data_IF_681220692716
#
_entry.id   IF_681220692716
#
_cell.length_a   1.000
_cell.length_b   1.000
_cell.length_c   1.000
_cell.angle_alpha   90.00
_cell.angle_beta   90.00
_cell.angle_gamma   90.00
#
_symmetry.space_group_name_H-M   'P 1'
#
loop_
_entity.id
_entity.type
_entity.pdbx_description
1 polymer ?
#
# COMPACT_ATOMS: atom_id res chain seq x y z
N UNK A 1 8.22 -11.45 -4.48
CA UNK A 1 9.11 -10.44 -5.23
C UNK A 1 10.39 -9.83 -3.47
N UNK A 2 11.00 -10.13 -3.00
CA UNK A 2 11.97 -9.58 -2.01
C UNK A 2 12.46 -8.80 -1.91
N UNK A 3 12.20 -7.67 -1.20
CA UNK A 3 12.75 -6.49 -1.39
C UNK A 3 14.38 -6.44 -1.19
N UNK A 4 15.15 -6.37 -2.39
CA UNK A 4 16.52 -6.51 -2.46
C UNK A 4 17.03 -5.66 -1.11
N UNK A 5 17.43 -5.87 -0.05
CA UNK A 5 18.29 -5.57 0.95
C UNK A 5 20.05 -5.85 0.85
N UNK A 6 19.36 -6.86 0.02
CA UNK A 6 21.14 -7.55 0.18
C UNK A 6 23.04 -6.95 -0.52
N UNK A 7 22.60 -5.60 -1.06
CA UNK A 7 23.71 -5.56 -1.83
C UNK A 7 24.52 -3.64 -1.17
N UNK A 8 23.46 -3.70 0.10
CA UNK A 8 24.48 -2.47 0.53
C UNK A 8 25.53 -2.85 1.38
N UNK A 9 26.66 -2.17 0.48
CA UNK A 9 27.86 -1.98 1.16
C UNK A 9 28.27 -1.15 2.37
N UNK A 10 28.45 -1.29 3.60
CA UNK A 10 28.93 -0.44 4.47
C UNK A 10 30.26 -0.13 4.95
N UNK A 11 30.29 1.50 4.97
CA UNK A 11 31.93 1.74 5.59
C UNK A 11 31.93 2.72 6.54
N UNK A 12 33.02 2.60 7.24
CA UNK A 12 33.04 3.63 8.31
C UNK A 12 34.06 4.56 7.60
N UNK A 13 33.94 6.00 7.88
CA UNK A 13 34.04 7.46 7.14
C UNK A 13 35.71 7.75 8.28
N UNK A 14 36.97 7.42 8.14
CA UNK A 14 38.18 7.69 9.35
C UNK A 14 37.68 8.90 10.25
N UNK A 15 37.54 9.84 9.18
CA UNK A 15 37.34 11.45 10.24
C UNK A 15 35.85 11.66 11.45
N UNK A 16 35.27 10.57 10.55
CA UNK A 16 34.06 10.32 11.71
C UNK A 16 33.79 8.91 12.18
N UNK A 17 34.58 8.90 13.15
CA UNK A 17 34.45 7.20 13.46
C UNK A 17 32.70 6.72 14.21
N UNK A 18 32.96 5.71 14.48
CA UNK A 18 31.08 4.97 14.63
C UNK A 18 30.20 6.01 14.26
N UNK A 19 30.04 6.28 12.51
CA UNK A 19 29.04 6.52 12.25
C UNK A 19 28.80 5.81 10.67
N UNK A 20 28.08 4.87 10.77
CA UNK A 20 28.07 3.55 9.41
C UNK A 20 27.65 4.52 8.09
N UNK A 21 28.29 4.32 7.01
CA UNK A 21 27.92 5.18 5.97
C UNK A 21 27.33 4.24 4.79
N UNK A 22 26.72 4.11 4.02
CA UNK A 22 26.64 3.61 2.90
C UNK A 22 26.70 4.81 1.65
N UNK A 23 26.49 4.02 0.17
CA UNK A 23 25.94 4.57 -1.10
C UNK A 23 24.68 4.10 -1.23
N UNK A 24 23.50 5.63 -1.61
CA UNK A 24 22.72 5.25 -1.70
C UNK A 24 22.48 5.46 -3.60
N UNK A 25 22.00 4.45 -4.43
CA UNK A 25 21.55 4.04 -5.49
C UNK A 25 20.58 5.75 -5.50
N UNK A 26 19.33 4.92 -5.13
CA UNK A 26 18.12 5.93 -5.27
C UNK A 26 18.63 7.93 -5.57
N UNK A 27 19.70 8.29 -4.26
CA UNK A 27 20.04 9.80 -4.31
C UNK A 27 21.29 9.85 -5.24
N UNK A 28 22.12 8.81 -5.37
CA UNK A 28 23.62 8.91 -5.81
C UNK A 28 24.37 9.42 -4.83
N UNK A 29 24.32 9.17 -3.59
CA UNK A 29 24.87 10.02 -2.22
C UNK A 29 24.94 8.99 -1.43
N UNK A 30 26.36 9.39 -0.96
CA UNK A 30 27.24 8.41 0.16
C UNK A 30 26.24 9.24 1.31
N UNK A 31 25.37 8.58 2.24
CA UNK A 31 24.49 8.90 3.88
C UNK A 31 24.88 8.08 4.59
N UNK A 32 25.03 8.49 5.80
CA UNK A 32 24.97 7.77 6.91
C UNK A 32 23.35 7.23 7.05
N UNK A 33 23.50 5.74 8.12
CA UNK A 33 22.17 4.89 8.14
C UNK A 33 21.31 5.82 8.78
N UNK A 34 21.35 6.51 10.03
CA UNK A 34 20.83 7.75 10.39
C UNK A 34 19.71 8.74 9.92
N UNK A 35 20.52 9.09 8.65
CA UNK A 35 20.50 10.55 7.77
C UNK A 35 19.40 9.86 6.85
N UNK A 36 19.63 8.45 6.33
CA UNK A 36 18.74 7.67 5.19
C UNK A 36 17.42 7.11 6.43
N UNK A 37 17.30 6.79 7.45
CA UNK A 37 16.51 6.31 7.94
C UNK A 37 15.53 7.71 8.24
N UNK A 38 16.21 8.60 8.63
CA UNK A 38 15.66 9.98 9.44
C UNK A 38 14.70 10.22 7.63
N UNK A 39 15.28 10.33 7.00
CA UNK A 39 14.92 10.34 5.40
C UNK A 39 13.33 9.91 4.95
N UNK A 40 13.82 8.98 5.20
CA UNK A 40 12.24 7.80 5.21
C UNK A 40 11.15 8.39 6.10
N UNK A 41 11.07 8.40 7.41
CA UNK A 41 10.25 8.92 8.13
C UNK A 41 9.88 10.21 7.65
N UNK A 42 10.29 11.27 7.35
CA UNK A 42 10.13 12.19 6.59
C UNK A 42 9.12 12.23 5.52
N UNK A 43 9.80 11.31 4.64
CA UNK A 43 9.32 11.14 3.26
C UNK A 43 7.35 10.54 3.62
N UNK A 44 7.25 9.56 4.72
CA UNK A 44 6.05 9.14 4.98
C UNK A 44 5.30 10.01 5.24
N UNK A 45 5.32 10.80 5.95
CA UNK A 45 4.67 11.69 6.47
C UNK A 45 4.00 13.04 5.75
N UNK A 46 3.60 12.72 4.69
CA UNK A 46 2.77 13.62 3.84
C UNK A 46 4.02 14.44 3.39
N UNK A 47 4.80 14.41 2.35
CA UNK A 47 5.90 15.42 2.87
C UNK A 47 6.00 16.98 2.11
N UNK A 48 5.97 18.08 2.89
CA UNK A 48 5.93 19.81 2.39
C UNK A 48 7.05 19.36 1.05
N UNK A 49 8.35 18.39 1.52
CA UNK A 49 9.58 19.01 0.24
C UNK A 49 9.74 17.71 -0.58
N UNK A 50 9.04 18.05 -2.07
CA UNK A 50 9.15 16.35 -2.50
C UNK A 50 10.44 16.43 -2.76
N UNK A 51 11.22 16.81 -2.32
CA UNK A 51 12.87 16.31 -2.45
C UNK A 51 13.11 14.23 -1.96
N UNK A 52 11.98 14.54 -1.05
CA UNK A 52 11.90 13.55 -0.33
C UNK A 52 11.09 12.31 -0.89
N UNK A 53 10.48 12.54 -2.14
CA UNK A 53 9.72 11.82 -2.24
C UNK A 53 10.34 10.41 -2.87
N UNK A 54 11.37 10.07 -3.18
CA UNK A 54 12.07 8.91 -4.09
C UNK A 54 12.64 8.25 -2.82
N UNK A 55 12.62 8.61 -1.45
CA UNK A 55 12.53 8.04 -0.28
C UNK A 55 11.45 7.26 0.27
N UNK A 56 10.56 7.80 0.15
CA UNK A 56 9.51 7.04 0.47
C UNK A 56 8.83 5.82 0.25
N UNK A 57 8.45 5.20 1.02
CA UNK A 57 8.76 3.68 1.02
C UNK A 57 9.75 2.62 0.73
N UNK A 58 11.10 3.34 0.90
CA UNK A 58 12.06 2.79 0.44
C UNK A 58 12.78 1.70 0.83
N UNK A 59 12.61 0.26 0.98
CA UNK A 59 12.98 -0.46 1.72
C UNK A 59 14.21 -0.52 2.69
N UNK A 60 15.19 0.03 1.93
CA UNK A 60 16.40 0.18 2.44
C UNK A 60 16.10 1.61 3.84
N UNK A 61 15.75 2.57 3.45
CA UNK A 61 15.40 3.35 4.46
C UNK A 61 14.17 3.09 5.63
N UNK A 62 13.70 2.26 4.99
CA UNK A 62 12.40 1.45 6.37
C UNK A 62 13.82 0.70 7.30
N UNK A 63 14.80 -0.05 6.21
CA UNK A 63 15.95 -0.89 7.07
C UNK A 63 16.60 0.00 8.35
N UNK A 64 16.92 0.96 7.68
CA UNK A 64 17.91 2.11 8.73
C UNK A 64 16.84 3.03 10.02
N UNK A 65 15.20 3.04 9.42
CA UNK A 65 14.71 3.20 10.19
C UNK A 65 14.26 2.73 11.78
N UNK A 66 14.48 1.61 11.66
CA UNK A 66 14.59 -0.17 12.46
C UNK A 66 13.13 -0.21 12.36
N UNK A 67 11.96 0.26 11.16
CA UNK A 67 10.78 -0.18 10.61
C UNK A 67 10.86 -1.71 10.06
N UNK A 68 10.21 -3.08 10.69
CA UNK A 68 10.55 -4.04 10.06
C UNK A 68 9.02 -4.55 9.12
N UNK A 69 9.05 -5.19 8.03
CA UNK A 69 8.00 -5.34 7.63
C UNK A 69 7.22 -4.14 6.63
N UNK A 70 7.76 -2.79 6.63
CA UNK A 70 7.14 -1.77 6.18
C UNK A 70 6.88 -2.01 5.07
N UNK A 71 5.05 -1.27 4.58
CA UNK A 71 4.45 -1.41 3.15
C UNK A 71 5.43 -0.97 2.27
N UNK A 72 5.94 -1.61 0.89
CA UNK A 72 6.29 -1.18 -0.22
C UNK A 72 5.87 -0.57 -1.26
N UNK A 73 4.40 -0.84 -1.25
CA UNK A 73 3.58 -0.13 -2.47
C UNK A 73 3.58 1.43 -2.52
N UNK A 74 3.54 2.13 -3.42
CA UNK A 74 3.62 3.53 -4.05
C UNK A 74 1.96 3.85 -3.73
N UNK A 75 0.86 2.95 -3.36
CA UNK A 75 -0.32 3.17 -3.04
C UNK A 75 -0.20 4.12 -1.42
N UNK A 76 0.84 3.27 -0.85
CA UNK A 76 1.06 3.30 0.93
C UNK A 76 0.61 5.26 0.72
N UNK A 77 -0.39 5.50 1.72
CA UNK A 77 -0.90 6.53 1.95
C UNK A 77 -0.70 8.12 0.28
N UNK A 78 -1.46 7.21 -0.28
CA UNK A 78 -1.19 8.30 -1.53
C UNK A 78 -3.30 8.42 -1.19
N UNK A 79 -2.95 9.39 -1.88
CA UNK A 79 -4.49 10.09 -1.86
C UNK A 79 -5.25 9.40 -3.15
N UNK A 80 -5.46 8.50 -3.22
CA UNK A 80 -6.54 7.74 -4.41
C UNK A 80 -7.34 7.12 -4.36
N UNK A 81 -8.73 7.31 -4.93
CA UNK A 81 -10.07 6.56 -4.90
C UNK A 81 -9.76 5.30 -4.89
N UNK A 82 -10.28 4.25 -3.75
CA UNK A 82 -10.18 3.31 -3.88
C UNK A 82 -11.13 2.48 -5.52
N UNK A 83 -11.91 3.07 -5.62
CA UNK A 83 -13.08 2.46 -6.32
C UNK A 83 -12.65 2.73 -7.99
N UNK A 84 -12.15 3.95 -8.15
CA UNK A 84 -11.89 4.48 -9.55
C UNK A 84 -10.19 4.39 -10.15
N UNK A 85 -9.89 4.82 -8.63
CA UNK A 85 -8.01 4.83 -8.83
C UNK A 85 -7.66 5.88 -9.27
N UNK A 86 -8.64 6.83 -9.29
CA UNK A 86 -7.86 8.23 -9.76
C UNK A 86 -6.75 9.17 -8.40
N UNK A 87 -5.94 9.72 -8.53
CA UNK A 87 -6.01 10.46 -7.17
C UNK A 87 -7.04 11.90 -7.08
N UNK A 88 -7.22 12.16 -5.88
CA UNK A 88 -7.57 13.21 -5.40
C UNK A 88 -7.45 13.85 -4.60
N UNK A 89 -7.74 15.53 -4.32
CA UNK A 89 -7.12 16.17 -3.38
C UNK A 89 -7.41 15.83 -1.72
N UNK A 90 -9.41 15.03 -1.72
CA UNK A 90 -9.63 14.54 -0.88
C UNK A 90 -10.23 13.12 -0.68
N UNK A 91 -10.57 12.70 0.34
CA UNK A 91 -11.03 11.01 0.59
C UNK A 91 -12.43 11.18 1.18
N UNK A 92 -13.25 10.77 1.12
CA UNK A 92 -14.92 10.56 1.42
C UNK A 92 -14.53 9.60 2.53
N UNK A 93 -15.32 9.18 3.83
CA UNK A 93 -14.80 8.22 4.48
C UNK A 93 -13.56 7.36 4.17
N UNK A 94 -12.69 8.05 3.97
CA UNK A 94 -11.10 8.10 4.18
C UNK A 94 -10.65 6.98 2.36
N UNK A 95 -11.82 6.36 1.63
CA UNK A 95 -11.34 5.65 0.53
C UNK A 95 -11.78 6.18 -0.80
N UNK A 96 -12.78 7.05 -1.11
CA UNK A 96 -13.80 7.36 -2.21
C UNK A 96 -13.05 8.74 -2.51
N UNK A 97 -13.33 8.94 -3.56
CA UNK A 97 -13.48 10.12 -4.03
C UNK A 97 -14.50 10.93 -3.57
N UNK A 98 -14.56 12.11 -4.02
CA UNK A 98 -16.76 12.78 -3.90
C UNK A 98 -17.07 12.22 -5.54
N UNK A 99 -16.25 12.20 -6.56
CA UNK A 99 -17.28 11.95 -7.74
C UNK A 99 -17.72 9.97 -7.12
N UNK A 100 -17.05 9.15 -6.43
CA UNK A 100 -17.33 7.94 -6.81
C UNK A 100 -18.56 8.21 -5.17
N UNK A 101 -18.72 8.61 -4.42
CA UNK A 101 -19.25 9.33 -3.16
C UNK A 101 -20.91 9.45 -3.41
N UNK A 102 -20.63 10.33 -4.38
CA UNK A 102 -21.76 11.11 -5.04
C UNK A 102 -22.39 9.78 -6.05
N UNK A 103 -21.59 9.35 -6.72
CA UNK A 103 -22.41 7.86 -7.75
C UNK A 103 -23.15 6.98 -6.21
N UNK A 104 -22.78 6.36 -5.28
CA UNK A 104 -22.84 5.67 -4.71
C UNK A 104 -24.41 6.43 -3.85
N UNK A 105 -24.65 7.65 -3.58
CA UNK A 105 -25.42 8.25 -3.18
C UNK A 105 -26.81 8.28 -3.85
N UNK A 106 -26.54 7.99 -5.31
CA UNK A 106 -27.37 8.56 -6.27
C UNK A 106 -27.81 7.21 -6.29
N UNK A 107 -27.33 5.94 -6.74
CA UNK A 107 -27.91 4.80 -6.44
C UNK A 107 -28.54 4.46 -4.91
N UNK A 108 -28.08 4.97 -3.70
CA UNK A 108 -28.67 4.55 -2.51
C UNK A 108 -30.53 5.26 -2.72
N UNK A 109 -30.17 6.46 -3.16
CA UNK A 109 -31.43 7.23 -3.35
C UNK A 109 -32.44 6.77 -4.29
N UNK A 110 -31.37 6.01 -5.53
CA UNK A 110 -32.20 6.14 -7.04
C UNK A 110 -32.62 6.46 -7.79
N UNK A 111 -32.15 7.95 -7.66
CA UNK A 111 -32.23 8.91 -8.62
C UNK A 111 -30.73 9.81 -8.45
N UNK A 112 -30.52 10.01 -9.52
CA UNK A 112 -29.48 11.27 -10.21
C UNK A 112 -29.61 12.34 -10.12
N UNK A 113 -28.60 12.97 -10.07
CA UNK A 113 -28.57 15.02 -9.91
C UNK A 113 -29.82 15.55 -11.14
N UNK A 114 -29.66 14.67 -12.10
CA UNK A 114 -31.05 15.23 -13.01
C UNK A 114 -32.90 14.16 -12.50
N UNK A 115 -32.73 13.20 -11.59
CA UNK A 115 -33.57 13.24 -11.12
C UNK A 115 -34.10 11.51 -11.91
N UNK A 116 -32.74 11.06 -12.55
CA UNK A 116 -33.37 9.94 -13.70
C UNK A 116 -32.03 8.72 -12.95
N UNK A 117 -33.10 7.42 -13.48
CA UNK A 117 -32.50 6.31 -12.58
C UNK A 117 -31.10 6.00 -12.99
N UNK A 118 -30.62 6.07 -12.10
CA UNK A 118 -28.72 6.07 -11.97
C UNK A 118 -28.33 4.80 -12.51
N UNK A 119 -27.18 4.57 -14.04
CA UNK A 119 -27.01 3.35 -14.79
C UNK A 119 -25.25 3.36 -14.55
N UNK A 120 -25.00 3.69 -14.11
CA UNK A 120 -23.07 4.33 -14.38
C UNK A 120 -22.63 3.24 -13.26
N UNK A 121 -23.07 3.03 -12.14
CA UNK A 121 -22.12 2.50 -11.53
C UNK A 121 -23.01 0.82 -11.11
N UNK A 122 -22.32 -0.08 -10.81
CA UNK A 122 -22.32 -1.57 -10.64
C UNK A 122 -23.21 -1.48 -9.26
N UNK A 123 -23.82 -2.67 -9.42
CA UNK A 123 -25.14 -3.42 -7.97
C UNK A 123 -23.71 -3.06 -6.64
N UNK A 124 -23.92 -2.63 -5.62
CA UNK A 124 -22.81 -1.81 -4.33
C UNK A 124 -23.53 -3.16 -3.87
N UNK A 125 -22.86 -3.64 -3.17
CA UNK A 125 -22.96 -5.28 -1.91
C UNK A 125 -21.96 -4.65 -0.86
N UNK A 126 -21.97 -5.35 -0.10
CA UNK A 126 -21.26 -5.41 1.19
C UNK A 126 -20.18 -6.75 1.01
N UNK A 127 -18.89 -6.32 1.26
CA UNK A 127 -17.74 -6.96 1.01
C UNK A 127 -17.06 -7.23 1.94
N UNK A 128 -16.20 -8.21 1.80
CA UNK A 128 -15.18 -8.36 3.16
C UNK A 128 -13.55 -9.07 2.66
N UNK A 129 -12.58 -8.58 3.06
CA UNK A 129 -11.53 -9.18 2.56
C UNK A 129 -10.74 -9.30 3.40
N UNK A 130 -10.02 -10.50 3.87
CA UNK A 130 -9.25 -10.81 5.14
C UNK A 130 -7.82 -10.64 4.12
N UNK A 131 -6.42 -9.82 5.23
CA UNK A 131 -5.06 -10.10 4.64
C UNK A 131 -4.52 -10.20 6.03
N UNK A 132 -3.22 -10.58 6.10
CA UNK A 132 -2.27 -11.17 7.11
C UNK A 132 -1.41 -9.19 7.12
N UNK A 133 -0.68 -9.00 7.99
CA UNK A 133 0.20 -7.71 8.43
C UNK A 133 0.63 -8.53 9.33
N UNK A 134 2.00 -8.11 9.36
CA UNK A 134 2.89 -8.68 10.80
C UNK A 134 2.15 -9.53 11.15
N UNK A 135 2.09 -10.65 10.36
CA UNK A 135 1.79 -12.08 10.61
C UNK A 135 0.53 -12.27 11.75
N UNK A 136 -0.17 -11.23 11.79
CA UNK A 136 -1.88 -11.07 12.26
C UNK A 136 -2.54 -10.65 11.03
N UNK A 137 -3.53 -11.72 11.27
CA UNK A 137 -5.26 -11.53 10.73
C UNK A 137 -5.37 -10.50 10.73
N UNK A 138 -6.07 -9.46 9.72
CA UNK A 138 -7.01 -8.53 9.56
C UNK A 138 -8.14 -8.62 8.91
N UNK A 139 -9.04 -8.07 9.10
CA UNK A 139 -10.28 -8.26 7.85
C UNK A 139 -10.95 -6.61 7.94
N UNK A 140 -11.16 -6.45 6.28
CA UNK A 140 -11.65 -5.10 5.90
C UNK A 140 -13.08 -5.68 5.53
N UNK A 141 -13.98 -4.65 6.27
CA UNK A 141 -15.20 -4.87 5.80
C UNK A 141 -15.48 -3.41 4.84
N UNK A 142 -16.34 -3.68 3.92
CA UNK A 142 -16.76 -2.00 3.29
C UNK A 142 -18.64 -2.47 2.82
N UNK A 143 -19.11 -1.53 3.49
CA UNK A 143 -20.80 -1.92 3.32
C UNK A 143 -20.99 -1.77 1.45
N UNK A 144 -20.47 -0.78 0.74
CA UNK A 144 -20.78 -0.63 -0.24
C UNK A 144 -19.98 -0.60 -1.47
N UNK A 145 -18.90 -1.81 -1.65
CA UNK A 145 -18.18 -1.89 -2.43
C UNK A 145 -19.14 -1.91 -4.44
N UNK A 146 -18.18 -1.70 -5.05
CA UNK A 146 -18.92 -2.35 -6.45
C UNK A 146 -18.19 -3.70 -6.84
N UNK A 147 -16.63 -4.31 -6.25
CA UNK A 147 -16.02 -5.41 -6.57
C UNK A 147 -15.17 -5.22 -5.42
N UNK A 148 -13.76 -6.32 -5.47
CA UNK A 148 -12.80 -6.78 -4.32
C UNK A 148 -11.56 -5.83 -4.49
N UNK A 149 -11.52 -5.47 -5.78
CA UNK A 149 -10.19 -4.52 -5.99
C UNK A 149 -10.38 -3.49 -5.74
N UNK A 150 -11.90 -3.04 -5.49
CA UNK A 150 -12.22 -1.71 -4.52
C UNK A 150 -11.45 -1.98 -2.53
N UNK A 151 -11.78 -3.22 -2.28
CA UNK A 151 -10.96 -3.64 -0.67
C UNK A 151 -9.82 -3.75 -0.98
N UNK A 152 -9.20 -4.27 -2.00
CA UNK A 152 -7.92 -4.55 -1.94
C UNK A 152 -6.90 -3.19 -1.98
N UNK A 153 -7.31 -2.19 -2.78
CA UNK A 153 -6.64 -1.26 -2.90
C UNK A 153 -6.81 -0.27 -1.81
N UNK A 154 -7.86 -0.17 -1.05
CA UNK A 154 -8.03 0.89 0.10
C UNK A 154 -7.38 -0.14 0.99
N UNK A 155 -7.35 -1.54 1.25
CA UNK A 155 -6.25 -2.28 2.15
C UNK A 155 -4.61 -1.94 2.15
N UNK A 156 -3.85 -2.26 1.06
CA UNK A 156 -2.64 -1.73 0.41
C UNK A 156 -2.10 -0.28 0.50
N UNK A 157 -3.34 0.95 0.53
CA UNK A 157 -3.01 2.24 0.78
C UNK A 157 -3.22 2.46 2.05
N UNK A 158 -3.99 1.90 2.83
CA UNK A 158 -4.13 2.08 4.31
C UNK A 158 -3.30 1.67 5.18
N UNK A 159 -2.61 0.41 5.40
CA UNK A 159 -1.74 -0.30 6.03
C UNK A 159 -0.29 0.33 6.20
N UNK A 160 0.16 0.37 7.02
CA UNK A 160 1.50 0.99 7.18
C UNK A 160 2.63 -0.25 6.96
N UNK A 161 1.97 -1.54 6.96
CA UNK A 161 3.48 -2.52 7.05
C UNK A 161 2.43 -3.52 5.63
N UNK A 162 3.59 -4.37 5.33
CA UNK A 162 3.39 -5.20 4.31
C UNK A 162 2.15 -5.77 4.47
N UNK A 163 0.92 -6.06 3.17
CA UNK A 163 -0.04 -6.73 3.10
C UNK A 163 0.42 -8.14 2.30
N UNK A 164 -0.47 -8.96 2.90
CA UNK A 164 -0.89 -10.30 2.28
C UNK A 164 -1.92 -10.89 2.43
N UNK A 165 -2.28 -10.88 0.64
CA UNK A 165 -3.60 -11.35 -0.03
C UNK A 165 -3.76 -12.78 0.31
N UNK A 166 -4.58 -13.59 1.10
CA UNK A 166 -4.98 -14.92 0.50
C UNK A 166 -5.52 -15.03 0.24
N UNK A 167 -5.94 -16.28 -1.01
CA UNK A 167 -7.37 -16.80 -1.15
C UNK A 167 -7.50 -17.62 -0.49
N UNK A 168 -9.12 -17.43 0.20
CA UNK A 168 -9.04 -18.55 1.08
C UNK A 168 -10.57 -19.52 0.08
N UNK A 169 -10.19 -20.60 -0.51
CA UNK A 169 -11.10 -21.71 -0.97
C UNK A 169 -12.06 -21.70 -0.73
N UNK A 170 -13.48 -21.98 -1.50
CA UNK A 170 -14.26 -22.16 -1.16
C UNK A 170 -14.62 -23.49 -0.26
N UNK A 171 -15.17 -23.71 0.95
CA UNK A 171 -15.19 -25.06 1.62
C UNK A 171 -15.42 -25.73 0.41
N UNK A 172 -14.71 -27.42 0.37
CA UNK A 172 -14.69 -28.46 -0.83
C UNK A 172 -13.85 -28.24 -2.09
N UNK A 173 -13.29 -26.93 -1.96
CA UNK A 173 -12.13 -26.98 -3.42
C UNK A 173 -10.89 -27.64 -2.62
N UNK A 174 -10.65 -28.80 -3.14
CA UNK A 174 -9.47 -29.58 -2.86
C UNK A 174 -8.25 -29.04 -3.86
N UNK A 175 -7.20 -28.29 -3.81
CA UNK A 175 -6.71 -28.34 -5.03
C UNK A 175 -5.70 -28.89 -4.86
N UNK A 176 -5.73 -30.44 -5.46
CA UNK A 176 -4.94 -31.55 -5.91
C UNK A 176 -3.74 -31.14 -6.76
N UNK A 177 -2.62 -30.43 -6.11
CA UNK A 177 -1.52 -29.46 -6.46
C UNK A 177 -0.21 -31.13 -6.20
N UNK A 178 -0.21 -31.80 -7.15
CA UNK A 178 0.97 -33.11 -7.27
C UNK A 178 2.31 -31.75 -7.38
N UNK A 179 3.11 -31.66 -6.63
CA UNK A 179 4.24 -31.00 -5.84
C UNK A 179 5.26 -32.01 -6.86
N UNK A 180 5.56 -31.92 -7.88
CA UNK A 180 6.19 -32.25 -8.98
C UNK A 180 7.27 -33.10 -8.73
N UNK A 181 7.60 -34.81 -9.18
CA UNK A 181 8.70 -35.23 -9.00
C UNK A 181 10.14 -33.98 -9.62
N UNK A 182 11.25 -34.24 -8.65
CA UNK A 182 12.28 -34.32 -9.51
C UNK A 182 12.72 -35.01 -10.63
N UNK A 183 12.63 -34.70 -11.80
CA UNK A 183 13.53 -34.75 -13.24
C UNK A 183 14.69 -34.37 -12.94
N UNK A 184 15.85 -35.73 -12.77
CA UNK A 184 17.16 -36.07 -13.21
C UNK A 184 17.83 -35.06 -14.06
#
# INVERSE_FOLDING_TARGET
MKPDTQNTLYFEIPELPGTQHFHCDRLRATLSTDACGHRWKIAGEAPTDTRWLICKNCPVGAHHAGEVNANPSQLRAAKLCARCHLTTTRLINKYLCVSCYNRQREQIIGANAKGTKPVKLPPLRRRSISFLTDGTPKTRTVERSVDALELIVAVIRDEPHSVQFGWQPPVGVHVFGKLGETVE
#
